data_IF_166833358921
#
_entry.id   IF_166833358921
#
_cell.length_a   1.000
_cell.length_b   1.000
_cell.length_c   1.000
_cell.angle_alpha   90.00
_cell.angle_beta   90.00
_cell.angle_gamma   90.00
#
_symmetry.space_group_name_H-M   'P 1'
#
loop_
_entity.id
_entity.type
_entity.pdbx_description
1 polymer ?
#
# COMPACT_ATOMS: atom_id res chain seq x y z
N UNK A 1 -16.73 14.51 30.36
CA UNK A 1 -16.54 13.78 28.87
C UNK A 1 -15.44 13.17 28.62
N UNK A 2 -15.21 11.53 28.93
CA UNK A 2 -14.21 11.04 29.09
C UNK A 2 -13.72 10.58 27.32
N UNK A 3 -12.64 11.24 26.76
CA UNK A 3 -12.07 10.42 25.50
C UNK A 3 -11.26 9.10 25.62
N UNK A 4 -12.04 7.72 25.56
CA UNK A 4 -11.44 6.84 25.18
C UNK A 4 -10.64 6.16 24.28
N UNK A 5 -9.91 5.80 24.17
CA UNK A 5 -8.81 5.20 22.56
C UNK A 5 -8.89 3.95 22.85
N UNK A 6 -9.31 3.23 22.17
CA UNK A 6 -9.35 1.73 22.12
C UNK A 6 -8.33 1.42 21.13
N UNK A 7 -7.05 0.90 21.20
CA UNK A 7 -6.37 0.25 20.48
C UNK A 7 -6.19 -0.70 20.14
N UNK A 8 -6.59 -1.49 19.03
CA UNK A 8 -6.37 -3.12 18.92
C UNK A 8 -5.10 -3.26 18.22
N UNK A 9 -4.42 -4.12 18.89
CA UNK A 9 -3.26 -4.81 17.77
C UNK A 9 -3.72 -6.22 16.94
N UNK A 10 -3.62 -6.30 15.98
CA UNK A 10 -3.98 -7.30 15.39
C UNK A 10 -2.16 -8.02 14.68
N UNK A 11 -2.01 -9.24 15.19
CA UNK A 11 -0.98 -9.43 14.85
C UNK A 11 -1.28 -10.09 13.37
N UNK A 12 0.01 -9.82 12.61
CA UNK A 12 -0.11 -10.65 10.80
C UNK A 12 0.32 -12.15 11.38
N UNK A 13 -0.66 -12.32 10.30
CA UNK A 13 -0.16 -13.88 9.80
C UNK A 13 0.24 -14.48 9.03
N UNK A 14 1.16 -15.10 8.67
CA UNK A 14 2.53 -15.82 7.41
C UNK A 14 1.46 -16.95 6.96
N UNK A 15 0.97 -16.57 5.43
CA UNK A 15 0.27 -16.96 4.58
C UNK A 15 0.92 -17.27 3.58
N UNK A 16 0.46 -18.14 2.32
CA UNK A 16 1.10 -18.30 1.07
C UNK A 16 1.49 -17.13 0.07
N UNK A 17 2.39 -16.87 -0.23
CA UNK A 17 2.27 -15.30 -1.01
C UNK A 17 1.84 -15.08 -2.19
N UNK A 18 1.05 -13.95 -2.29
CA UNK A 18 0.55 -14.12 -3.73
C UNK A 18 1.15 -14.13 -5.32
N UNK A 19 0.50 -15.12 -5.92
CA UNK A 19 1.04 -15.91 -7.08
C UNK A 19 1.67 -14.54 -8.10
N UNK A 20 1.28 -13.47 -8.27
CA UNK A 20 1.43 -12.40 -9.04
C UNK A 20 2.86 -11.45 -8.63
N UNK A 21 3.24 -11.86 -7.30
CA UNK A 21 4.62 -11.04 -6.54
C UNK A 21 5.56 -12.15 -6.09
N UNK A 22 6.03 -12.86 -7.68
CA UNK A 22 7.18 -14.16 -7.63
C UNK A 22 8.10 -13.59 -6.20
N UNK A 23 8.48 -12.70 -6.25
CA UNK A 23 9.93 -11.54 -5.87
C UNK A 23 9.25 -11.71 -3.85
N UNK A 24 8.33 -12.03 -3.82
CA UNK A 24 8.16 -11.88 -2.12
C UNK A 24 8.20 -13.70 -1.60
N UNK A 25 8.74 -14.59 -2.25
CA UNK A 25 8.61 -15.68 -2.25
C UNK A 25 7.88 -16.70 -1.70
N UNK A 26 8.08 -17.27 -0.61
CA UNK A 26 7.15 -18.79 -0.48
C UNK A 26 5.94 -18.54 0.36
N UNK A 27 6.12 -17.04 1.61
CA UNK A 27 5.02 -16.60 2.25
C UNK A 27 5.21 -15.08 2.41
N UNK A 28 3.78 -14.56 2.63
CA UNK A 28 3.99 -13.07 3.30
C UNK A 28 2.94 -12.71 4.44
N UNK A 29 3.43 -11.97 5.19
CA UNK A 29 2.50 -11.12 6.10
C UNK A 29 1.28 -10.75 5.67
N UNK A 30 -0.32 -11.11 6.42
CA UNK A 30 -1.28 -10.86 5.89
C UNK A 30 -1.75 -10.02 7.32
N UNK A 31 -2.88 -9.07 6.98
CA UNK A 31 -3.48 -8.54 8.56
C UNK A 31 -4.96 -8.58 7.86
N UNK A 32 -5.53 -9.01 9.11
CA UNK A 32 -7.10 -9.17 8.82
C UNK A 32 -7.65 -7.51 9.07
N UNK A 33 -8.50 -7.22 8.68
CA UNK A 33 -9.80 -5.96 8.96
C UNK A 33 -11.22 -7.03 9.81
N UNK A 34 -11.14 -5.92 10.43
CA UNK A 34 -12.83 -6.50 10.96
C UNK A 34 -13.95 -6.91 10.16
N UNK A 35 -13.48 -6.54 8.92
CA UNK A 35 -14.55 -7.00 8.15
C UNK A 35 -14.34 -7.83 6.98
N UNK A 36 -13.80 -8.73 7.49
CA UNK A 36 -13.16 -9.88 7.06
C UNK A 36 -12.58 -9.87 6.23
N UNK A 37 -11.75 -9.11 5.58
CA UNK A 37 -11.63 -8.70 4.54
C UNK A 37 -9.60 -8.68 4.86
N UNK A 38 -8.94 -9.55 4.21
CA UNK A 38 -7.28 -9.55 4.77
C UNK A 38 -6.57 -8.86 3.68
N UNK A 39 -5.51 -8.65 4.19
CA UNK A 39 -4.72 -7.05 3.14
C UNK A 39 -3.04 -7.63 3.43
N UNK A 40 -2.46 -7.98 2.15
CA UNK A 40 -0.93 -8.55 2.08
C UNK A 40 -0.41 -7.43 2.39
N UNK A 41 0.94 -7.31 3.42
CA UNK A 41 1.54 -6.46 3.38
C UNK A 41 2.92 -6.38 2.72
N UNK A 42 3.16 -5.89 1.89
CA UNK A 42 4.21 -5.30 1.07
C UNK A 42 5.20 -4.24 1.17
N UNK A 43 6.59 -4.68 1.74
CA UNK A 43 7.38 -3.73 1.92
C UNK A 43 8.18 -3.25 0.39
N UNK A 44 7.82 -2.49 -0.03
CA UNK A 44 9.36 -1.65 -1.78
C UNK A 44 10.23 -1.48 -1.13
N UNK A 45 11.48 -2.44 -1.24
CA UNK A 45 12.77 -1.37 -1.42
C UNK A 45 13.03 -1.45 -2.85
N UNK A 46 13.41 0.51 -2.48
CA UNK A 46 13.97 0.99 -4.32
C UNK A 46 15.27 1.09 -4.16
N UNK A 47 15.41 -0.17 -5.27
CA UNK A 47 17.25 -0.54 -5.52
C UNK A 47 17.79 0.85 -5.51
N UNK A 48 18.95 0.91 -4.81
CA UNK A 48 19.76 2.01 -4.65
C UNK A 48 20.53 2.69 -5.59
N UNK A 49 20.31 2.14 -6.84
CA UNK A 49 20.60 2.67 -8.40
C UNK A 49 19.53 3.22 -9.15
N UNK A 50 18.42 3.37 -8.57
CA UNK A 50 17.03 3.49 -9.59
C UNK A 50 17.05 5.17 -8.94
N UNK A 51 16.85 5.91 -10.05
CA UNK A 51 17.14 7.96 -9.85
C UNK A 51 15.61 7.84 -9.95
N UNK A 52 14.47 7.09 -10.47
CA UNK A 52 13.14 7.22 -10.05
C UNK A 52 12.59 7.24 -9.21
N UNK A 53 11.57 8.38 -9.20
CA UNK A 53 10.36 8.84 -8.35
C UNK A 53 9.69 7.77 -7.55
N UNK A 54 9.50 7.73 -6.61
CA UNK A 54 8.88 6.28 -5.80
C UNK A 54 7.49 6.33 -6.04
N UNK A 55 6.49 7.39 -6.28
CA UNK A 55 5.30 7.67 -6.67
C UNK A 55 5.13 6.79 -8.11
N UNK A 56 6.60 7.35 -9.39
CA UNK A 56 6.20 6.53 -10.64
C UNK A 56 6.75 5.35 -10.37
N UNK A 57 7.37 4.64 -9.61
CA UNK A 57 7.48 3.33 -9.55
C UNK A 57 6.51 2.23 -8.44
N UNK A 58 5.98 2.72 -8.53
CA UNK A 58 4.39 2.75 -7.33
C UNK A 58 3.40 2.61 -8.47
N UNK A 59 2.85 3.51 -9.36
CA UNK A 59 1.96 3.50 -10.60
C UNK A 59 2.72 2.45 -11.49
N UNK A 60 4.11 2.39 -11.78
CA UNK A 60 4.14 1.21 -12.90
C UNK A 60 4.06 0.08 -12.40
N UNK A 61 4.87 -0.53 -11.18
CA UNK A 61 4.33 -1.71 -10.64
C UNK A 61 2.74 -1.85 -10.92
N UNK A 62 1.78 -1.13 -10.33
CA UNK A 62 -0.02 -1.22 -10.17
C UNK A 62 -0.39 -1.41 -11.64
N UNK A 63 0.36 -1.10 -12.59
CA UNK A 63 -0.28 -1.73 -14.14
C UNK A 63 0.32 -2.59 -14.49
N UNK A 64 1.41 -2.89 -13.68
CA UNK A 64 1.64 -4.74 -13.84
C UNK A 64 1.21 -5.97 -13.45
N UNK A 65 -0.34 -5.31 -12.34
CA UNK A 65 -0.78 -6.39 -11.10
C UNK A 65 -2.05 -6.84 -11.73
N UNK A 66 -2.62 -7.66 -11.78
CA UNK A 66 -3.37 -8.28 -12.09
C UNK A 66 -5.01 -7.06 -11.92
N UNK A 67 -5.68 -6.81 -12.63
CA UNK A 67 -6.62 -5.93 -12.61
C UNK A 67 -8.06 -6.25 -11.23
N UNK A 68 -7.87 -7.34 -10.61
CA UNK A 68 -8.64 -7.37 -8.97
C UNK A 68 -7.69 -6.62 -8.13
N UNK A 69 -6.34 -6.39 -8.21
CA UNK A 69 -5.41 -6.29 -7.28
C UNK A 69 -5.07 -4.70 -6.97
N UNK A 70 -5.34 -3.78 -5.93
CA UNK A 70 -5.26 -2.88 -6.34
C UNK A 70 -4.16 -2.53 -4.64
N UNK A 71 -3.51 -1.41 -4.65
CA UNK A 71 -2.13 -1.24 -4.23
C UNK A 71 -3.05 0.51 -3.07
N UNK A 72 -2.84 -0.09 -1.86
CA UNK A 72 -2.83 1.17 -0.85
C UNK A 72 -1.84 1.97 -0.46
N UNK A 73 -1.87 3.26 -0.42
CA UNK A 73 -1.21 4.18 -0.18
C UNK A 73 -0.77 4.62 0.98
N UNK A 74 -0.50 4.02 2.20
CA UNK A 74 -1.33 5.36 3.42
C UNK A 74 -0.39 6.81 3.19
N UNK A 75 -0.97 7.56 4.20
CA UNK A 75 -0.45 8.73 4.31
C UNK A 75 1.07 9.17 4.90
N UNK A 76 1.89 9.87 3.93
CA UNK A 76 3.41 10.21 4.41
C UNK A 76 4.32 8.86 4.16
N UNK A 77 3.95 7.89 3.55
CA UNK A 77 4.77 6.76 3.39
C UNK A 77 5.79 6.98 1.96
N UNK A 78 5.43 7.58 1.06
CA UNK A 78 5.72 7.92 -0.32
C UNK A 78 6.33 8.94 -0.64
N UNK A 79 7.00 9.32 -1.20
CA UNK A 79 7.48 10.63 -1.80
C UNK A 79 7.21 10.65 -3.08
N UNK A 80 7.01 11.54 -3.42
CA UNK A 80 6.20 12.51 -4.53
C UNK A 80 7.49 13.16 -5.59
N UNK A 81 7.32 13.32 -6.49
CA UNK A 81 8.36 13.18 -7.53
C UNK A 81 9.07 14.99 -6.96
N UNK A 82 7.99 15.41 -6.48
CA UNK A 82 8.15 16.86 -6.45
C UNK A 82 8.98 17.06 -4.85
N UNK A 83 8.81 16.10 -4.26
CA UNK A 83 9.60 15.71 -2.59
C UNK A 83 8.78 15.86 -1.84
N UNK A 84 7.36 16.32 -1.77
CA UNK A 84 6.62 16.28 -0.22
C UNK A 84 6.33 14.64 -0.71
N UNK A 85 5.78 14.77 0.68
CA UNK A 85 5.12 13.19 1.12
C UNK A 85 3.83 13.30 0.91
N UNK A 86 3.18 12.38 0.25
CA UNK A 86 1.37 12.33 0.39
C UNK A 86 1.02 12.98 1.54
N UNK A 87 -0.25 13.52 1.36
CA UNK A 87 -0.81 14.07 2.70
C UNK A 87 -2.25 13.39 2.95
N UNK A 88 -2.26 12.34 2.34
CA UNK A 88 -3.97 11.39 1.97
C UNK A 88 -3.72 10.22 1.74
N UNK A 89 -4.40 9.18 1.94
CA UNK A 89 -4.67 7.86 1.73
C UNK A 89 -5.09 7.95 -0.19
N UNK A 90 -4.71 6.90 -0.66
CA UNK A 90 -4.92 6.57 -1.94
C UNK A 90 -4.97 5.28 -2.66
N UNK A 91 -5.79 4.91 -3.84
CA UNK A 91 -5.15 3.66 -3.92
C UNK A 91 -4.42 3.87 -5.38
N UNK A 92 -4.07 2.68 -5.98
CA UNK A 92 -3.51 2.50 -7.57
C UNK A 92 -4.18 1.82 -7.90
N UNK A 93 -4.99 1.83 -9.14
CA UNK A 93 -5.64 0.19 -9.54
C UNK A 93 -4.98 0.96 -11.15
N UNK A 94 -4.42 -0.16 -11.74
CA UNK A 94 -3.98 -0.19 -12.51
C UNK A 94 -3.21 1.11 -13.21
N UNK A 95 -2.18 1.57 -11.87
CA UNK A 95 -1.60 2.84 -12.11
C UNK A 95 -2.66 4.55 -12.26
N UNK A 96 -3.65 4.22 -11.74
CA UNK A 96 -4.71 5.14 -11.50
C UNK A 96 -4.64 5.53 -10.59
N UNK A 97 -4.14 6.75 -9.72
CA UNK A 97 -4.75 7.30 -8.36
C UNK A 97 -6.37 7.24 -7.92
N UNK A 98 -6.54 6.63 -7.41
CA UNK A 98 -8.04 7.10 -6.59
C UNK A 98 -7.99 7.22 -5.33
N UNK A 99 -8.59 8.58 -5.25
CA UNK A 99 -8.56 8.98 -3.84
C UNK A 99 -9.72 8.90 -2.95
N UNK A 100 -9.04 8.35 -1.67
CA UNK A 100 -10.66 7.86 -0.98
C UNK A 100 -11.06 9.19 -0.14
N UNK A 101 -10.01 10.04 -0.27
CA UNK A 101 -10.58 11.51 0.69
C UNK A 101 -10.48 12.31 -0.38
N UNK A 102 -11.46 13.39 -1.02
CA UNK A 102 -11.33 14.34 -1.33
C UNK A 102 -10.85 15.52 -0.31
N UNK A 103 -9.97 16.39 -0.28
CA UNK A 103 -9.69 17.76 0.51
C UNK A 103 -11.10 18.23 0.68
N UNK A 104 -11.98 18.38 1.60
CA UNK A 104 -12.66 19.25 1.63
C UNK A 104 -12.06 20.80 1.01
N UNK A 105 -12.35 21.63 0.16
CA UNK A 105 -12.06 22.91 -0.42
C UNK A 105 -11.83 23.67 0.92
#
# INVERSE_FOLDING_TARGET
MYCHVIVRIMEPDLQPAPTFFPELGESAYRFGSEHKTWYNSVQFKRAVTSSAPEDVLLQNLSKNLPQHVFLYIAPKTVRRSDSEKNGFPYLLEQGRMELFVYPKD
#
